data_IF_823897847128
#
_entry.id   IF_823897847128
#
_cell.length_a   1.000
_cell.length_b   1.000
_cell.length_c   1.000
_cell.angle_alpha   90.00
_cell.angle_beta   90.00
_cell.angle_gamma   90.00
#
_symmetry.space_group_name_H-M   'P 1'
#
loop_
_entity.id
_entity.type
_entity.pdbx_description
1 polymer ?
#
# COMPACT_ATOMS: atom_id res chain seq x y z
N UNK A 1 16.42 -31.38 6.38
CA UNK A 1 17.25 -30.54 4.63
C UNK A 1 15.93 -28.68 4.93
N UNK A 2 16.23 -27.97 4.84
CA UNK A 2 15.33 -27.33 4.86
C UNK A 2 15.86 -26.38 3.33
N UNK A 3 15.46 -26.62 2.65
CA UNK A 3 14.86 -25.73 1.13
C UNK A 3 15.03 -23.86 2.01
N UNK A 4 16.18 -23.53 1.75
CA UNK A 4 15.71 -21.98 1.89
C UNK A 4 15.41 -21.45 0.71
N UNK A 5 14.24 -21.32 0.29
CA UNK A 5 13.46 -20.89 -1.07
C UNK A 5 14.51 -19.23 -0.85
N UNK A 6 14.85 -19.08 -2.17
CA UNK A 6 15.76 -18.22 -2.70
C UNK A 6 15.41 -16.56 -2.41
N UNK A 7 15.99 -15.88 -1.36
CA UNK A 7 15.42 -14.98 -0.70
C UNK A 7 15.30 -13.69 -1.64
N UNK A 8 15.74 -13.77 -3.28
CA UNK A 8 15.90 -12.99 -4.35
C UNK A 8 14.78 -13.50 -5.16
N UNK A 9 13.82 -14.62 -4.94
CA UNK A 9 12.74 -14.61 -5.70
C UNK A 9 11.81 -13.36 -5.89
N UNK A 10 11.60 -12.96 -7.46
CA UNK A 10 10.38 -12.61 -7.86
C UNK A 10 9.69 -12.69 -7.66
N UNK A 11 8.53 -11.62 -7.56
CA UNK A 11 6.77 -11.25 -6.38
C UNK A 11 6.24 -12.25 -6.92
N UNK A 12 6.42 -12.15 -8.88
CA UNK A 12 5.42 -12.98 -9.33
C UNK A 12 5.71 -14.33 -9.29
N UNK A 13 6.87 -14.89 -9.34
CA UNK A 13 7.33 -16.21 -8.67
C UNK A 13 7.17 -17.03 -7.75
N UNK A 14 6.89 -15.58 -6.81
CA UNK A 14 6.42 -16.37 -4.92
C UNK A 14 4.98 -16.54 -5.10
N UNK A 15 4.55 -15.40 -6.36
CA UNK A 15 2.78 -15.69 -6.20
C UNK A 15 2.03 -16.82 -7.16
N UNK A 16 3.26 -17.14 -8.29
CA UNK A 16 3.05 -18.85 -8.79
C UNK A 16 3.21 -19.81 -7.79
N UNK A 17 4.26 -19.69 -7.17
CA UNK A 17 4.34 -20.76 -6.20
C UNK A 17 3.32 -20.97 -4.97
N UNK A 18 2.39 -19.74 -4.81
CA UNK A 18 1.80 -19.21 -3.35
C UNK A 18 0.48 -20.30 -4.05
N UNK A 19 0.52 -20.20 -5.38
CA UNK A 19 -0.63 -20.99 -6.19
C UNK A 19 -0.50 -22.36 -6.26
N UNK A 20 0.26 -22.58 -6.54
CA UNK A 20 0.71 -24.19 -6.58
C UNK A 20 1.09 -25.17 -5.19
N UNK A 21 1.51 -24.27 -3.98
CA UNK A 21 1.77 -25.00 -2.31
C UNK A 21 -0.15 -24.47 -1.82
N UNK A 22 -1.15 -24.03 -2.54
CA UNK A 22 -2.53 -24.03 -1.77
C UNK A 22 -2.97 -25.44 -1.90
N UNK A 23 -2.70 -26.26 -0.98
CA UNK A 23 -3.50 -27.50 -1.15
C UNK A 23 -5.24 -27.00 -0.55
N UNK A 24 -5.59 -27.89 -1.43
CA UNK A 24 -7.41 -27.77 -0.76
C UNK A 24 -8.31 -26.55 -1.59
N UNK A 25 -9.51 -26.37 -1.38
CA UNK A 25 -10.71 -25.53 -1.70
C UNK A 25 -10.69 -24.12 -1.50
N UNK A 26 -9.83 -23.85 -0.24
CA UNK A 26 -9.76 -22.76 0.27
C UNK A 26 -8.33 -22.54 1.35
N UNK A 27 -7.41 -21.40 1.14
CA UNK A 27 -6.61 -20.71 2.01
C UNK A 27 -6.98 -19.66 2.71
N UNK A 28 -6.38 -19.45 3.98
CA UNK A 28 -6.06 -18.40 4.85
C UNK A 28 -5.31 -17.50 4.53
N UNK A 29 -6.64 -15.67 4.75
CA UNK A 29 -5.37 -14.41 4.63
C UNK A 29 -4.40 -14.64 4.98
N UNK A 30 -4.51 -14.95 6.40
CA UNK A 30 -2.74 -15.46 7.59
C UNK A 30 -2.27 -16.27 6.75
N UNK A 31 -2.49 -17.27 6.25
CA UNK A 31 -1.27 -18.05 5.40
C UNK A 31 -0.85 -17.43 4.30
N UNK A 32 -1.49 -16.89 3.28
CA UNK A 32 -1.27 -16.25 2.43
C UNK A 32 -0.12 -14.51 2.68
N UNK A 33 -0.66 -13.78 3.47
CA UNK A 33 0.02 -12.94 4.06
C UNK A 33 1.95 -13.80 4.79
N UNK A 34 1.91 -14.20 5.49
CA UNK A 34 2.53 -15.08 5.99
C UNK A 34 4.09 -15.48 5.08
N UNK A 35 3.36 -16.16 4.21
CA UNK A 35 4.50 -16.75 2.64
C UNK A 35 4.85 -15.53 1.79
N UNK A 36 4.43 -14.11 1.95
CA UNK A 36 4.91 -12.61 1.17
C UNK A 36 5.71 -12.00 1.91
N UNK A 37 5.44 -12.80 3.51
CA UNK A 37 6.69 -12.04 4.43
C UNK A 37 6.79 -10.46 4.34
N UNK A 38 7.76 -9.98 4.21
CA UNK A 38 7.60 -8.69 4.27
C UNK A 38 7.24 -7.48 2.75
N UNK A 39 7.24 -8.30 1.82
CA UNK A 39 6.49 -8.28 0.75
C UNK A 39 4.96 -7.93 0.98
N UNK A 40 4.48 -8.46 1.90
CA UNK A 40 3.18 -9.00 1.75
C UNK A 40 1.81 -7.01 2.36
N UNK A 41 2.97 -6.96 2.61
CA UNK A 41 2.71 -4.90 3.17
C UNK A 41 2.47 -4.29 1.93
N UNK A 42 3.50 -3.97 0.91
CA UNK A 42 3.44 -3.52 -0.28
C UNK A 42 2.22 -3.76 -1.22
N UNK A 43 1.83 -5.51 -0.84
CA UNK A 43 0.73 -6.17 -2.07
C UNK A 43 -0.40 -5.36 -0.95
N UNK A 44 -1.14 -5.70 0.00
CA UNK A 44 -1.67 -5.30 1.03
C UNK A 44 -2.28 -3.67 0.51
N UNK A 45 -1.20 -2.76 0.50
CA UNK A 45 -1.40 -1.30 0.62
C UNK A 45 -1.78 -1.46 -1.16
N UNK A 46 -0.98 -1.54 -2.17
CA UNK A 46 -1.36 -1.87 -3.60
C UNK A 46 -2.86 -2.17 -3.27
N UNK A 47 -3.62 -3.26 -3.07
CA UNK A 47 -4.45 -3.47 -3.42
C UNK A 47 -5.92 -2.42 -2.50
N UNK A 48 -5.64 -2.15 -1.54
CA UNK A 48 -6.46 -0.89 -0.91
C UNK A 48 -6.39 0.20 -1.44
N UNK A 49 -4.87 0.79 -2.03
CA UNK A 49 -4.62 2.22 -2.69
C UNK A 49 -5.48 2.02 -4.06
N UNK A 50 -5.17 1.08 -4.75
CA UNK A 50 -6.19 0.98 -6.17
C UNK A 50 -7.50 2.06 -6.15
N UNK A 51 -8.71 1.17 -5.54
CA UNK A 51 -9.81 1.87 -5.44
C UNK A 51 -9.82 3.62 -5.17
N UNK A 52 -8.70 3.67 -4.08
CA UNK A 52 -8.29 5.85 -4.32
C UNK A 52 -8.19 6.33 -5.13
N UNK A 53 -7.81 5.83 -6.31
CA UNK A 53 -6.75 6.17 -7.53
C UNK A 53 -8.14 6.93 -8.70
N UNK A 54 -9.07 5.80 -8.54
CA UNK A 54 -10.42 6.32 -9.19
C UNK A 54 -11.14 8.11 -8.98
N UNK A 55 -10.96 8.94 -9.81
CA UNK A 55 -11.78 10.00 -9.29
C UNK A 55 -13.33 9.73 -9.41
N UNK A 56 -13.48 10.66 -8.90
CA UNK A 56 -14.97 10.54 -8.74
C UNK A 56 -15.76 9.65 -8.19
N UNK A 57 -14.98 8.81 -7.35
CA UNK A 57 -15.50 7.15 -6.37
C UNK A 57 -15.87 7.93 -4.91
N UNK A 58 -17.06 7.99 -4.85
CA UNK A 58 -17.22 8.95 -3.21
C UNK A 58 -17.40 7.55 -2.47
N UNK A 59 -17.37 7.81 -1.18
CA UNK A 59 -17.02 6.43 0.17
C UNK A 59 -16.36 5.80 0.28
N UNK A 60 -16.08 4.84 -1.00
CA UNK A 60 -15.18 3.98 -1.07
C UNK A 60 -14.12 4.35 -0.62
N UNK A 61 -12.97 5.28 -1.29
CA UNK A 61 -11.66 6.04 -0.48
C UNK A 61 -11.45 5.99 0.82
N UNK A 62 -12.97 6.48 1.23
CA UNK A 62 -13.03 6.72 2.57
C UNK A 62 -13.34 5.33 3.59
N UNK A 63 -13.72 4.59 2.85
CA UNK A 63 -13.80 3.58 3.72
C UNK A 63 -12.63 2.38 3.59
N UNK A 64 -12.13 2.10 2.87
CA UNK A 64 -10.79 1.73 1.89
C UNK A 64 -9.58 2.68 2.64
N UNK A 65 -9.70 3.86 3.23
CA UNK A 65 -8.61 4.87 3.65
C UNK A 65 -7.92 4.18 5.61
N UNK A 66 -9.20 3.46 6.00
CA UNK A 66 -9.08 3.43 7.52
C UNK A 66 -8.40 1.86 7.30
N UNK A 67 -8.20 0.47 6.91
CA UNK A 67 -7.39 -0.51 6.97
C UNK A 67 -6.34 0.05 6.54
N UNK A 68 -6.26 0.91 5.14
CA UNK A 68 -5.03 1.72 4.61
C UNK A 68 -4.15 1.94 5.81
N UNK A 69 -5.03 2.84 6.23
CA UNK A 69 -4.36 3.48 7.34
C UNK A 69 -3.99 3.07 8.76
N UNK A 70 -4.35 1.82 9.14
CA UNK A 70 -4.01 0.71 9.89
C UNK A 70 -3.08 -0.09 9.53
N UNK A 71 -2.44 -0.27 8.69
CA UNK A 71 -1.51 -0.95 7.79
C UNK A 71 -0.36 0.02 7.86
N UNK A 72 -0.52 1.38 7.59
CA UNK A 72 0.52 1.94 7.72
C UNK A 72 0.96 2.46 8.70
N UNK A 73 0.30 2.54 10.49
CA UNK A 73 0.59 2.40 11.44
C UNK A 73 1.53 1.66 11.82
N UNK A 74 1.25 0.30 11.19
CA UNK A 74 2.05 -0.81 11.62
C UNK A 74 3.29 -0.68 11.30
N UNK A 75 3.35 -0.15 9.98
CA UNK A 75 4.67 -0.35 9.11
C UNK A 75 6.08 0.70 9.74
N UNK A 76 4.91 1.95 10.59
CA UNK A 76 5.09 3.04 11.29
C UNK A 76 5.77 2.99 12.71
N UNK A 77 5.69 1.32 13.26
CA UNK A 77 5.82 1.01 14.44
C UNK A 77 6.98 -0.28 14.13
N UNK A 78 7.22 -0.19 12.68
CA UNK A 78 8.25 -1.08 11.99
C UNK A 78 7.84 -2.78 11.86
N UNK A 79 6.78 -2.98 11.56
CA UNK A 79 6.39 -4.37 11.64
C UNK A 79 6.88 -4.91 10.48
N UNK A 80 7.01 -6.40 10.38
CA UNK A 80 7.46 -7.06 9.16
C UNK A 80 6.72 -8.03 8.39
N UNK A 81 5.45 -7.97 9.30
CA UNK A 81 4.34 -8.65 8.17
C UNK A 81 3.32 -7.82 8.60
N UNK A 82 2.16 -7.51 7.85
CA UNK A 82 0.65 -6.78 8.32
C UNK A 82 -0.26 -7.60 9.22
N UNK A 83 -0.33 -7.47 10.04
CA UNK A 83 -1.32 -8.30 11.41
C UNK A 83 -2.79 -7.75 10.97
N UNK A 84 -3.30 -8.79 11.07
CA UNK A 84 -4.50 -8.83 10.84
C UNK A 84 -5.27 -8.99 12.48
N UNK A 85 -6.95 -8.38 12.27
CA UNK A 85 -7.47 -9.12 13.34
C UNK A 85 -8.02 -10.42 13.44
N UNK A 86 -7.86 -11.16 14.07
CA UNK A 86 -8.39 -12.72 14.36
C UNK A 86 -9.80 -12.70 13.52
N UNK A 87 -10.29 -12.69 13.38
CA UNK A 87 -11.90 -13.09 12.25
C UNK A 87 -11.47 -12.57 11.30
N UNK A 88 -10.52 -11.60 10.43
CA UNK A 88 -10.15 -11.01 9.14
C UNK A 88 -9.04 -12.00 8.98
N UNK A 89 -7.94 -12.65 9.95
CA UNK A 89 -6.95 -13.23 9.44
C UNK A 89 -7.51 -14.58 9.27
N UNK A 90 -8.65 -15.23 9.97
CA UNK A 90 -8.52 -16.54 9.56
C UNK A 90 -9.92 -16.74 8.90
N UNK A 91 -10.32 -15.70 8.16
CA UNK A 91 -10.96 -15.81 6.51
C UNK A 91 -10.73 -16.40 5.59
N UNK A 92 -11.28 -17.18 5.05
CA UNK A 92 -10.90 -18.24 4.03
C UNK A 92 -11.40 -17.46 2.62
N UNK A 93 -10.39 -17.69 1.72
CA UNK A 93 -10.47 -17.69 0.33
C UNK A 93 -10.48 -18.20 -0.46
N UNK A 94 -11.42 -18.53 -1.31
CA UNK A 94 -11.56 -19.91 -2.30
C UNK A 94 -9.67 -19.77 -2.71
N UNK A 95 -9.32 -21.01 -3.20
CA UNK A 95 -7.83 -21.18 -4.04
C UNK A 95 -8.38 -20.77 -5.33
N UNK A 96 -9.53 -20.61 -6.02
CA UNK A 96 -9.69 -19.93 -7.34
C UNK A 96 -10.02 -18.71 -7.43
N UNK A 97 -9.97 -17.73 -6.86
CA UNK A 97 -9.93 -16.58 -6.39
C UNK A 97 -8.45 -16.22 -5.68
N UNK A 98 -7.93 -16.90 -5.38
CA UNK A 98 -6.40 -16.63 -5.52
C UNK A 98 -5.51 -16.62 -6.56
N UNK A 99 -5.92 -17.74 -7.41
CA UNK A 99 -5.31 -17.72 -8.54
C UNK A 99 -5.82 -17.06 -9.62
N UNK A 100 -7.14 -16.35 -9.75
CA UNK A 100 -7.83 -15.52 -10.39
C UNK A 100 -6.77 -14.17 -10.03
N UNK A 101 -5.96 -14.01 -8.94
CA UNK A 101 -5.93 -12.57 -8.44
C UNK A 101 -4.19 -12.76 -9.23
N UNK A 102 -3.57 -13.97 -8.86
CA UNK A 102 -2.38 -14.10 -9.39
C UNK A 102 -1.65 -13.91 -11.14
N UNK A 103 -3.07 -14.56 -11.84
CA UNK A 103 -3.27 -14.39 -13.30
C UNK A 103 -3.75 -12.73 -13.31
N UNK A 104 -4.07 -12.03 -12.63
CA UNK A 104 -4.43 -11.13 -13.41
C UNK A 104 -3.37 -9.95 -12.59
N UNK A 105 -3.11 -9.85 -11.66
CA UNK A 105 -1.77 -9.22 -10.81
C UNK A 105 -0.22 -9.65 -10.84
N UNK A 106 -0.08 -10.87 -11.40
CA UNK A 106 1.09 -11.47 -12.26
C UNK A 106 2.01 -10.60 -13.37
N UNK A 107 0.74 -10.13 -14.29
CA UNK A 107 1.83 -9.42 -15.76
C UNK A 107 1.59 -8.12 -15.60
N UNK A 108 1.16 -7.61 -14.49
CA UNK A 108 1.41 -6.10 -13.94
C UNK A 108 2.67 -6.34 -12.88
N UNK A 109 2.70 -7.47 -12.04
CA UNK A 109 3.34 -7.40 -11.46
C UNK A 109 5.30 -7.49 -11.74
N UNK A 110 5.10 -8.54 -13.18
CA UNK A 110 6.76 -8.53 -13.73
C UNK A 110 6.88 -7.51 -15.05
N UNK A 111 5.73 -6.58 -15.24
CA UNK A 111 6.33 -5.24 -15.83
C UNK A 111 7.06 -4.25 -15.06
N UNK A 112 6.24 -4.29 -13.69
CA UNK A 112 7.08 -4.06 -12.40
C UNK A 112 8.32 -3.85 -12.30
N UNK A 113 8.49 -5.54 -11.93
CA UNK A 113 9.76 -6.01 -11.63
C UNK A 113 10.69 -5.94 -13.05
N UNK A 114 10.32 -5.80 -14.28
CA UNK A 114 10.87 -5.53 -15.02
C UNK A 114 11.88 -3.93 -15.16
N UNK A 115 10.71 -2.77 -14.66
CA UNK A 115 11.01 -1.43 -14.66
C UNK A 115 12.18 -1.06 -12.95
N UNK A 116 11.77 -2.11 -11.88
CA UNK A 116 12.15 -1.21 -10.63
C UNK A 116 13.30 -2.69 -10.85
N UNK A 117 14.53 -2.12 -9.70
CA UNK A 117 15.96 -2.57 -9.38
C UNK A 117 15.66 -2.97 -7.73
N UNK A 118 15.97 -3.84 -6.85
CA UNK A 118 16.34 -3.81 -5.75
C UNK A 118 17.46 -2.32 -5.41
N UNK A 119 17.02 -1.08 -5.33
CA UNK A 119 18.02 0.09 -5.11
C UNK A 119 18.01 0.75 -3.84
N UNK A 120 18.29 0.70 -3.08
CA UNK A 120 18.36 1.92 -1.84
C UNK A 120 17.66 1.13 -0.80
N UNK A 121 17.45 -0.50 -0.63
CA UNK A 121 17.13 -1.45 0.06
C UNK A 121 17.32 -0.66 1.67
N UNK A 122 18.19 0.08 2.22
CA UNK A 122 18.01 1.01 3.48
C UNK A 122 16.64 1.48 3.43
N UNK A 123 16.04 2.25 2.72
CA UNK A 123 14.50 3.06 2.72
C UNK A 123 13.87 2.41 2.97
N UNK A 124 14.20 0.61 2.45
CA UNK A 124 12.47 0.09 3.04
C UNK A 124 13.12 -0.91 4.00
N UNK A 125 14.55 -0.41 4.90
CA UNK A 125 14.56 -1.50 6.29
C UNK A 125 14.68 -0.03 7.06
N UNK A 126 14.61 -1.03 8.69
CA UNK A 126 14.74 0.25 9.72
C UNK A 126 16.15 0.87 9.65
N UNK A 127 15.91 2.14 9.82
CA UNK A 127 14.85 3.20 10.71
C UNK A 127 14.47 3.63 9.62
N UNK A 128 14.60 3.78 8.60
CA UNK A 128 13.96 4.56 7.36
C UNK A 128 12.19 3.97 7.23
N UNK A 129 12.29 2.80 6.88
CA UNK A 129 10.59 2.26 7.25
C UNK A 129 9.68 3.11 8.36
N UNK A 130 10.14 3.35 9.60
CA UNK A 130 8.88 4.32 10.30
C UNK A 130 8.88 6.04 9.57
N UNK A 131 9.40 6.26 9.02
CA UNK A 131 9.21 7.53 8.03
C UNK A 131 8.76 7.26 7.19
N UNK A 132 8.66 5.98 5.84
CA UNK A 132 7.64 5.52 5.53
C UNK A 132 6.30 5.42 5.42
N UNK A 133 6.39 4.53 7.22
CA UNK A 133 4.69 4.23 7.32
C UNK A 133 4.14 5.67 7.99
N UNK A 134 5.03 6.58 8.14
CA UNK A 134 4.73 7.80 9.06
C UNK A 134 3.76 8.67 7.96
N UNK A 135 4.33 8.58 6.49
CA UNK A 135 4.08 9.29 5.44
C UNK A 135 2.55 8.56 4.89
N UNK A 136 2.51 7.49 5.17
CA UNK A 136 1.35 6.53 4.24
C UNK A 136 0.42 6.92 5.40
N UNK A 137 0.60 7.08 7.34
CA UNK A 137 -0.10 7.39 7.22
C UNK A 137 -0.96 8.99 7.37
N UNK A 138 -0.01 9.68 6.98
CA UNK A 138 -0.30 11.10 6.45
C UNK A 138 -1.74 10.99 5.18
N UNK A 139 -1.02 10.26 4.12
CA UNK A 139 -1.51 10.29 2.91
C UNK A 139 -2.51 9.63 2.97
N UNK A 140 -2.57 8.18 4.06
CA UNK A 140 -4.45 7.93 4.32
C UNK A 140 -5.02 9.14 5.25
N UNK A 141 -4.72 9.43 6.19
CA UNK A 141 -5.65 10.68 6.90
C UNK A 141 -5.89 12.10 5.80
N UNK A 142 -5.06 11.90 5.11
CA UNK A 142 -5.97 13.07 3.66
C UNK A 142 -6.71 12.52 3.12
N UNK A 143 -7.18 10.71 2.47
CA UNK A 143 -7.74 10.43 1.96
C UNK A 143 -9.08 10.44 3.12
N UNK A 144 -9.06 10.24 3.99
CA UNK A 144 -10.57 10.02 4.88
C UNK A 144 -11.00 11.53 4.69
N UNK A 145 -10.86 12.62 4.75
CA UNK A 145 -11.00 13.67 4.45
C UNK A 145 -12.01 14.17 3.15
N UNK A 146 -13.19 14.09 3.31
CA UNK A 146 -14.20 13.63 2.22
C UNK A 146 -14.37 15.06 1.39
N UNK A 147 -12.82 15.50 0.42
CA UNK A 147 -12.87 16.01 -0.48
C UNK A 147 -12.77 15.85 -1.70
N UNK A 148 -13.45 16.30 -2.42
CA UNK A 148 -14.25 16.24 -3.96
C UNK A 148 -12.52 16.45 -4.92
N UNK A 149 -12.39 14.96 -5.55
CA UNK A 149 -11.16 15.11 -6.46
C UNK A 149 -9.74 15.22 -5.78
N UNK A 150 -9.58 15.33 -4.54
CA UNK A 150 -8.18 15.55 -3.78
C UNK A 150 -7.46 13.91 -3.13
N UNK A 151 -8.40 13.26 -3.11
CA UNK A 151 -8.59 11.84 -3.13
C UNK A 151 -7.17 11.18 -3.92
N UNK A 152 -7.25 11.57 -5.03
CA UNK A 152 -6.98 10.50 -6.14
C UNK A 152 -5.33 10.75 -6.50
N UNK A 153 -4.63 11.90 -6.21
CA UNK A 153 -3.23 12.10 -5.75
C UNK A 153 -2.50 11.40 -4.68
N UNK A 154 -3.15 11.33 -3.14
CA UNK A 154 -2.60 10.79 -2.54
C UNK A 154 -2.76 9.11 -2.67
N UNK A 155 -4.11 9.35 -2.80
CA UNK A 155 -4.19 7.35 -4.03
C UNK A 155 -2.92 7.11 -4.59
N UNK A 156 -2.48 7.86 -5.53
CA UNK A 156 -1.00 7.61 -6.51
C UNK A 156 -0.01 7.29 -5.80
N UNK A 157 -0.18 8.12 -5.02
CA UNK A 157 1.01 8.60 -3.96
C UNK A 157 1.55 7.13 -2.83
N UNK A 158 0.53 6.73 -2.36
CA UNK A 158 0.23 5.01 -1.52
C UNK A 158 0.62 3.90 -2.62
N UNK A 159 -0.11 4.05 -3.78
CA UNK A 159 0.20 3.61 -4.63
C UNK A 159 1.69 3.07 -5.14
N UNK A 160 2.62 4.27 -5.52
CA UNK A 160 3.74 4.38 -5.96
C UNK A 160 4.74 3.81 -4.84
N UNK A 161 4.50 4.34 -3.44
CA UNK A 161 4.93 3.60 -2.19
C UNK A 161 5.03 2.16 -2.02
N UNK A 162 3.54 1.97 -2.35
CA UNK A 162 3.44 0.44 -2.39
C UNK A 162 4.27 -0.62 -2.90
N UNK A 163 3.88 -0.14 -4.08
CA UNK A 163 5.42 -0.82 -5.29
C UNK A 163 6.56 -0.94 -4.81
N UNK A 164 7.33 0.11 -4.20
CA UNK A 164 8.56 0.41 -4.12
C UNK A 164 8.75 -0.48 -2.78
N UNK A 165 8.47 -0.22 -1.58
CA UNK A 165 7.75 -1.69 -0.69
C UNK A 165 7.70 -3.06 -1.11
N UNK A 166 6.85 -3.50 -1.91
CA UNK A 166 6.75 -4.54 -2.34
C UNK A 166 8.01 -5.06 -3.66
N UNK A 167 8.83 -4.18 -3.96
CA UNK A 167 10.34 -4.50 -4.78
C UNK A 167 11.80 -4.49 -3.73
N UNK A 168 11.10 -3.61 -2.78
CA UNK A 168 12.39 -2.96 -2.10
C UNK A 168 13.15 -2.13 -2.66
N UNK A 169 12.36 -0.97 -3.27
CA UNK A 169 12.98 -0.06 -4.66
C UNK A 169 12.50 1.32 -3.83
N UNK A 170 13.89 1.44 -2.89
CA UNK A 170 14.19 3.10 -2.06
C UNK A 170 13.59 3.89 -3.20
N UNK A 171 13.79 4.31 -4.22
CA UNK A 171 13.67 5.40 -5.63
C UNK A 171 11.91 5.45 -5.45
N UNK A 172 11.27 4.15 -5.82
CA UNK A 172 10.25 4.18 -6.18
C UNK A 172 9.32 4.96 -4.45
N UNK A 173 10.01 4.59 -3.41
CA UNK A 173 9.38 4.97 -2.23
C UNK A 173 9.59 6.22 -1.68
N UNK A 174 10.79 6.73 -2.30
CA UNK A 174 10.83 8.49 -2.22
C UNK A 174 10.22 9.03 -3.32
N UNK A 175 10.06 8.92 -4.26
CA UNK A 175 8.77 9.46 -5.28
C UNK A 175 7.51 9.65 -4.71
N UNK A 176 7.43 8.30 -4.57
CA UNK A 176 5.85 8.01 -3.77
C UNK A 176 5.69 9.07 -2.66
N UNK A 177 6.81 9.04 -1.61
CA UNK A 177 6.98 10.02 -0.60
C UNK A 177 6.78 11.59 -0.70
N UNK A 178 7.29 12.01 -1.87
CA UNK A 178 7.65 13.25 -2.15
C UNK A 178 6.69 14.03 -3.07
N UNK A 179 5.80 13.12 -4.11
CA UNK A 179 4.49 13.04 -4.78
C UNK A 179 3.07 13.50 -3.71
N UNK A 180 3.35 12.60 -2.55
CA UNK A 180 2.46 12.51 -1.66
C UNK A 180 2.54 13.57 -0.67
N UNK A 181 3.74 14.25 0.14
CA UNK A 181 4.08 15.63 0.85
C UNK A 181 3.50 16.61 0.19
N UNK A 182 4.27 16.99 -1.21
CA UNK A 182 3.83 18.13 -1.69
C UNK A 182 2.74 18.11 -1.92
N UNK A 183 1.55 17.45 -2.49
CA UNK A 183 -0.08 17.20 -2.81
C UNK A 183 -0.61 17.99 -1.67
N UNK A 184 0.07 16.57 -0.22
CA UNK A 184 -1.01 17.56 1.10
C UNK A 184 -0.45 19.42 1.26
N UNK A 185 0.65 19.39 1.20
CA UNK A 185 1.34 20.54 1.40
C UNK A 185 0.85 21.80 0.60
N UNK A 186 0.21 21.64 -0.97
CA UNK A 186 -0.29 22.28 -1.38
C UNK A 186 -2.09 22.22 -0.81
N UNK A 187 -2.36 21.02 -0.50
CA UNK A 187 -4.09 21.00 0.45
C UNK A 187 -4.25 22.54 1.57
N UNK A 188 -3.16 21.88 2.35
CA UNK A 188 -2.84 22.79 3.70
C UNK A 188 -2.66 23.98 3.39
N UNK A 189 -2.18 24.50 1.99
CA UNK A 189 -1.82 26.12 1.80
C UNK A 189 -3.27 26.15 1.26
N UNK A 190 -3.66 25.77 0.35
CA UNK A 190 -5.02 26.19 -0.19
C UNK A 190 -6.13 26.00 0.73
N UNK A 191 -5.84 25.16 1.42
CA UNK A 191 -7.08 25.45 2.78
C UNK A 191 -7.23 26.64 3.70
N UNK A 192 -5.52 26.85 3.94
CA UNK A 192 -5.18 27.73 4.64
C UNK A 192 -5.56 29.41 3.92
N UNK A 193 -5.24 29.43 3.08
CA UNK A 193 -5.76 30.91 2.22
C UNK A 193 -7.06 30.76 1.95
N UNK A 194 -7.94 30.19 1.74
CA UNK A 194 -9.56 29.77 1.57
C UNK A 194 -10.37 30.58 2.79
N UNK A 195 -9.08 29.82 4.46
CA UNK A 195 -9.96 29.88 5.07
C UNK A 195 -9.50 31.89 5.85
N UNK A 196 -8.85 32.17 5.43
CA UNK A 196 -8.31 33.76 5.45
C UNK A 196 -8.71 34.70 4.86
N UNK A 197 -9.35 34.00 3.41
CA UNK A 197 -10.09 34.68 2.53
C UNK A 197 -11.45 35.00 3.30
N UNK A 198 -12.28 33.67 3.88
CA UNK A 198 -13.38 33.57 4.27
C UNK A 198 -13.38 34.61 5.86
N UNK A 199 -12.57 34.61 6.52
CA UNK A 199 -11.99 35.42 7.76
C UNK A 199 -12.10 36.92 7.21
N UNK A 200 -11.44 37.54 6.23
CA UNK A 200 -11.16 38.64 5.71
C UNK A 200 -13.07 39.09 5.40
N UNK A 201 -13.81 37.90 4.76
CA UNK A 201 -14.84 38.64 3.95
C UNK A 201 -15.93 38.58 5.24
N UNK A 202 -15.90 38.24 6.07
CA UNK A 202 -16.41 38.46 7.52
C UNK A 202 -16.26 39.08 8.44
N UNK A 203 -15.00 39.58 7.86
CA UNK A 203 -14.62 40.75 9.32
C UNK A 203 -14.06 40.22 10.32
N UNK A 204 -13.71 39.11 10.71
CA UNK A 204 -12.85 38.80 11.53
C UNK A 204 -12.03 38.83 11.71
#
# INVERSE_FOLDING_TARGET
>A
MTETAPEDLAISDRLDQLTARAEGTEVSLAWILEQLHERAFGLFLLILALPCCIPFLYGVPQIVALPLMFVSVQIMFGRRVPWLPGKLAARRVATASLRRLAERAGPWLRRIEAVSRPRLGVLTRRPMDHFVGAALVLFSASILVPLPATNTVPGFAVVVVAMGLLQRDGILVLIGAVLGTAWIATLLFAGATLVSLIRGWLGL
#
